data_IF_971757058453
#
_entry.id   IF_971757058453
#
_cell.length_a   1.000
_cell.length_b   1.000
_cell.length_c   1.000
_cell.angle_alpha   90.00
_cell.angle_beta   90.00
_cell.angle_gamma   90.00
#
_symmetry.space_group_name_H-M   'P 1'
#
loop_
_entity.id
_entity.type
_entity.pdbx_description
1 polymer ?
#
# COMPACT_ATOMS: atom_id res chain seq x y z
N UNK A 1 -27.14 -2.58 7.02
CA UNK A 1 -25.90 -3.32 7.00
C UNK A 1 -25.62 -3.08 5.27
N UNK A 2 -24.95 -1.60 4.83
CA UNK A 2 -23.69 -1.85 3.48
C UNK A 2 -23.02 -2.73 3.66
N UNK A 3 -23.41 -3.70 2.71
CA UNK A 3 -22.71 -4.66 1.84
C UNK A 3 -21.21 -3.48 1.63
N UNK A 4 -19.59 -3.72 1.59
CA UNK A 4 -18.66 -3.55 0.92
C UNK A 4 -19.17 -3.18 -0.41
N UNK A 5 -19.06 -2.12 -1.32
CA UNK A 5 -19.40 -2.27 -2.64
C UNK A 5 -20.50 -2.01 -3.00
N UNK A 6 -21.67 -1.74 -2.21
CA UNK A 6 -23.20 -1.38 -2.38
C UNK A 6 -23.51 0.29 -1.97
N UNK A 7 -22.79 0.88 -2.04
CA UNK A 7 -22.70 2.45 -1.95
C UNK A 7 -23.29 2.79 -3.68
N UNK A 8 -24.00 3.70 -3.87
CA UNK A 8 -24.72 4.43 -5.26
C UNK A 8 -23.54 4.41 -5.59
N UNK A 9 -23.00 4.32 -7.10
CA UNK A 9 -22.34 3.85 -7.95
C UNK A 9 -22.08 5.07 -8.72
N UNK A 10 -20.43 6.42 -8.47
CA UNK A 10 -20.87 7.65 -8.60
C UNK A 10 -21.18 7.83 -9.70
N UNK A 11 -21.99 9.00 -9.91
CA UNK A 11 -22.57 9.29 -11.31
C UNK A 11 -21.37 9.49 -12.64
N UNK A 12 -20.13 10.17 -11.88
CA UNK A 12 -19.07 10.37 -12.20
C UNK A 12 -18.35 9.22 -12.93
N UNK A 13 -17.90 9.33 -13.87
CA UNK A 13 -16.84 8.28 -14.58
C UNK A 13 -15.78 7.55 -13.54
N UNK A 14 -15.22 6.49 -13.44
CA UNK A 14 -13.74 6.52 -12.80
C UNK A 14 -12.78 6.98 -13.19
N UNK A 15 -11.67 7.23 -12.95
CA UNK A 15 -10.38 7.63 -13.04
C UNK A 15 -9.90 6.63 -13.35
N UNK A 16 -8.91 6.11 -14.69
CA UNK A 16 -7.88 5.50 -14.50
C UNK A 16 -6.76 6.16 -15.40
N UNK A 17 -5.81 5.51 -15.48
CA UNK A 17 -4.78 5.80 -16.78
C UNK A 17 -5.17 5.58 -18.00
N UNK A 18 -5.73 4.91 -18.57
CA UNK A 18 -6.21 4.79 -19.68
C UNK A 18 -7.44 3.98 -20.10
N UNK A 19 -8.77 4.60 -19.19
CA UNK A 19 -9.89 4.38 -19.19
C UNK A 19 -10.51 3.19 -18.61
N UNK A 20 -9.52 2.17 -18.18
CA UNK A 20 -9.94 0.77 -18.04
C UNK A 20 -10.21 0.52 -16.24
N UNK A 21 -11.00 -0.60 -16.35
CA UNK A 21 -11.61 -1.08 -14.83
C UNK A 21 -10.83 -1.81 -14.62
N UNK A 22 -10.64 -2.88 -15.71
CA UNK A 22 -9.82 -4.09 -15.53
C UNK A 22 -9.58 -4.32 -16.32
N UNK A 23 -7.99 -5.79 -16.71
CA UNK A 23 -7.17 -5.79 -18.26
C UNK A 23 -8.37 -5.91 -19.24
N UNK A 24 -8.12 -5.00 -20.34
CA UNK A 24 -8.77 -5.16 -21.14
C UNK A 24 -10.40 -4.86 -21.00
N UNK A 25 -10.85 -4.08 -20.34
CA UNK A 25 -12.28 -3.39 -20.62
C UNK A 25 -11.79 -2.08 -20.30
N UNK A 26 -12.50 -1.46 -21.54
CA UNK A 26 -12.45 0.15 -20.88
C UNK A 26 -14.01 0.41 -21.06
N UNK A 27 -14.06 1.20 -20.41
CA UNK A 27 -15.49 1.65 -20.12
C UNK A 27 -15.76 3.36 -20.04
N UNK A 28 -14.38 4.24 -19.80
CA UNK A 28 -14.81 5.60 -20.00
C UNK A 28 -13.36 5.95 -21.38
N UNK A 29 -13.27 7.08 -22.23
CA UNK A 29 -12.36 7.51 -22.59
C UNK A 29 -11.04 7.48 -22.40
N UNK A 30 -9.49 7.44 -22.58
CA UNK A 30 -8.45 7.80 -22.14
C UNK A 30 -8.33 9.34 -21.39
N UNK A 31 -8.20 9.52 -20.12
CA UNK A 31 -7.73 10.63 -20.25
C UNK A 31 -6.88 11.45 -20.48
N UNK A 32 -7.21 12.69 -20.48
CA UNK A 32 -5.85 13.38 -20.93
C UNK A 32 -5.07 14.06 -19.97
N UNK A 33 -3.55 14.28 -20.82
CA UNK A 33 -2.13 14.38 -20.01
C UNK A 33 -2.95 15.83 -19.01
N UNK A 34 -3.55 16.74 -19.22
CA UNK A 34 -4.05 17.60 -18.57
C UNK A 34 -4.87 16.78 -17.55
N UNK A 35 -5.59 16.33 -17.51
CA UNK A 35 -6.94 15.60 -16.66
C UNK A 35 -6.05 14.82 -15.56
N UNK A 36 -4.73 14.49 -16.04
CA UNK A 36 -4.44 13.38 -14.89
C UNK A 36 -3.05 14.32 -14.11
N UNK A 37 -2.87 15.22 -14.69
CA UNK A 37 -2.01 16.88 -14.31
C UNK A 37 -2.79 16.75 -12.61
N UNK A 38 -4.55 16.88 -13.46
CA UNK A 38 -5.06 17.37 -12.04
C UNK A 38 -5.46 16.54 -11.05
N UNK A 39 -5.25 15.66 -11.53
CA UNK A 39 -5.26 14.01 -10.98
C UNK A 39 -4.40 14.62 -9.76
N UNK A 40 -3.33 14.23 -10.10
CA UNK A 40 -1.76 14.32 -9.30
C UNK A 40 -2.02 15.85 -8.42
N UNK A 41 -2.26 17.05 -9.09
CA UNK A 41 -2.79 18.36 -8.39
C UNK A 41 -3.67 18.00 -6.92
N UNK A 42 -4.81 17.27 -7.29
CA UNK A 42 -5.80 17.19 -6.51
C UNK A 42 -5.27 16.43 -5.07
N UNK A 43 -4.14 15.38 -5.02
CA UNK A 43 -3.38 14.47 -3.92
C UNK A 43 -2.64 15.99 -2.99
N UNK A 44 -2.12 16.96 -3.59
CA UNK A 44 -1.33 18.10 -2.98
C UNK A 44 -2.69 19.00 -2.50
N UNK A 45 -3.94 19.12 -3.18
CA UNK A 45 -5.01 20.29 -1.83
C UNK A 45 -5.66 19.38 -1.06
N UNK A 46 -5.81 18.23 -0.93
CA UNK A 46 -5.95 17.25 0.30
C UNK A 46 -5.08 17.38 1.16
N UNK A 47 -3.49 16.66 0.68
CA UNK A 47 -2.50 16.98 2.06
C UNK A 47 -2.75 18.45 2.36
N UNK A 48 -2.30 19.65 1.45
CA UNK A 48 -2.63 20.64 2.45
C UNK A 48 -3.86 20.93 3.25
N UNK A 49 -4.86 20.77 3.23
CA UNK A 49 -5.89 20.37 4.31
C UNK A 49 -6.07 19.87 5.27
N UNK A 50 -5.29 18.53 5.17
CA UNK A 50 -4.86 17.70 6.00
C UNK A 50 -3.84 18.50 7.01
N UNK A 51 -2.93 19.29 6.80
CA UNK A 51 -1.68 20.05 7.02
C UNK A 51 -2.61 21.01 8.09
N UNK A 52 -3.71 21.91 7.08
CA UNK A 52 -4.03 23.26 7.97
C UNK A 52 -5.00 22.30 8.80
N UNK A 53 -5.83 21.39 9.37
CA UNK A 53 -6.61 20.32 10.07
C UNK A 53 -5.50 19.84 11.50
N UNK A 54 -4.35 20.26 11.02
CA UNK A 54 -3.30 19.65 12.39
C UNK A 54 -3.04 18.34 12.43
N UNK A 55 -3.38 17.30 11.10
CA UNK A 55 -2.68 16.04 11.50
C UNK A 55 -1.01 15.94 11.21
N UNK A 56 -0.44 15.17 12.06
CA UNK A 56 1.00 14.60 12.12
C UNK A 56 1.82 14.26 10.72
N UNK A 57 0.85 13.35 10.00
CA UNK A 57 1.59 12.78 8.62
C UNK A 57 0.29 12.69 7.43
N UNK A 58 1.13 12.34 6.14
CA UNK A 58 0.15 12.20 4.83
C UNK A 58 0.71 11.19 4.36
N UNK A 59 -0.41 10.04 4.47
CA UNK A 59 -0.12 8.44 3.69
C UNK A 59 -0.85 8.55 2.04
N UNK A 60 -0.02 8.49 1.20
CA UNK A 60 -0.79 8.48 -0.39
C UNK A 60 -0.66 6.63 -0.73
N UNK A 61 -1.81 6.33 -0.73
CA UNK A 61 -2.11 4.94 -1.26
C UNK A 61 -2.01 4.62 -2.65
N UNK A 62 -0.91 4.48 -3.03
CA UNK A 62 -0.14 3.99 -4.25
C UNK A 62 -0.37 2.27 -4.58
N UNK A 63 -1.11 1.66 -3.41
CA UNK A 63 -1.33 0.00 -3.65
C UNK A 63 -2.39 -0.48 -4.04
N UNK A 64 -2.94 -2.05 -4.44
CA UNK A 64 -3.43 -2.75 -4.41
C UNK A 64 -4.41 -2.67 -5.79
N UNK A 65 -4.26 -2.34 -6.80
CA UNK A 65 -4.51 -2.09 -8.37
C UNK A 65 -5.72 -0.56 -8.10
N UNK A 66 -5.65 0.21 -6.98
CA UNK A 66 -5.90 1.96 -6.97
C UNK A 66 -5.65 2.48 -7.72
N UNK A 67 -5.89 3.64 -8.02
CA UNK A 67 -5.72 4.79 -8.94
C UNK A 67 -4.26 4.74 -9.13
N UNK A 68 -3.26 5.63 -8.08
CA UNK A 68 -1.70 5.37 -8.22
C UNK A 68 -1.49 4.37 -8.54
N UNK A 69 -1.80 2.77 -7.92
CA UNK A 69 -1.18 1.27 -8.54
C UNK A 69 -1.79 1.32 -10.19
N UNK A 70 -2.34 1.59 -10.62
CA UNK A 70 -3.14 1.61 -11.96
C UNK A 70 -2.05 1.87 -12.74
N UNK A 71 -1.61 3.22 -12.64
CA UNK A 71 -0.62 4.10 -13.24
C UNK A 71 0.63 2.95 -13.22
N UNK A 72 1.42 2.53 -12.43
CA UNK A 72 2.88 1.25 -12.36
C UNK A 72 2.02 0.51 -13.10
N UNK A 73 1.11 -0.55 -13.37
CA UNK A 73 0.85 -1.36 -14.09
C UNK A 73 0.66 -1.76 -15.19
N UNK A 74 1.70 -2.48 -16.67
CA UNK A 74 1.51 -1.99 -17.33
C UNK A 74 0.04 -2.69 -18.31
N UNK A 75 -0.67 -3.42 -17.47
CA UNK A 75 -1.63 -4.38 -18.07
C UNK A 75 -3.24 -2.98 -17.63
N UNK A 76 -2.40 -2.16 -17.31
CA UNK A 76 -3.63 -1.03 -16.82
C UNK A 76 -3.02 0.57 -17.72
N UNK A 77 -2.40 0.50 -17.49
CA UNK A 77 -1.47 1.66 -17.89
C UNK A 77 -1.20 1.87 -19.31
N UNK A 78 -1.34 2.06 -20.26
CA UNK A 78 -1.39 2.11 -21.81
C UNK A 78 -0.61 3.22 -22.42
N UNK A 79 -0.82 4.08 -22.04
CA UNK A 79 -0.23 5.57 -22.03
C UNK A 79 1.22 5.47 -22.78
N UNK A 80 0.93 6.48 -23.83
CA UNK A 80 2.49 6.73 -24.28
C UNK A 80 2.85 8.31 -24.13
N UNK A 81 2.16 8.86 -23.77
CA UNK A 81 2.88 10.45 -22.95
C UNK A 81 3.67 9.71 -21.92
N UNK A 82 3.89 11.21 -21.24
CA UNK A 82 4.72 11.54 -19.89
C UNK A 82 4.34 10.34 -18.56
N UNK A 83 3.38 9.91 -18.67
CA UNK A 83 2.42 9.21 -17.58
C UNK A 83 2.56 7.45 -18.24
N UNK A 84 2.74 7.21 -18.79
CA UNK A 84 2.87 5.77 -19.54
C UNK A 84 4.93 5.23 -19.46
N UNK A 85 4.88 4.59 -20.19
CA UNK A 85 6.14 4.05 -20.75
C UNK A 85 6.54 2.68 -20.44
N UNK A 86 7.35 1.97 -21.05
CA UNK A 86 7.96 0.96 -21.27
C UNK A 86 8.14 -0.28 -19.91
N UNK A 87 8.67 0.87 -18.96
CA UNK A 87 9.85 0.43 -17.29
C UNK A 87 8.58 0.61 -16.61
N UNK A 88 9.05 0.33 -15.64
CA UNK A 88 8.25 0.43 -13.78
C UNK A 88 8.59 1.88 -13.53
N UNK A 89 10.16 2.21 -13.55
CA UNK A 89 10.39 3.67 -13.12
C UNK A 89 9.65 4.93 -14.18
N UNK A 90 9.55 4.77 -15.51
CA UNK A 90 8.54 5.87 -16.11
C UNK A 90 7.37 5.50 -16.00
N UNK A 91 6.65 4.49 -15.41
CA UNK A 91 5.16 4.37 -14.93
C UNK A 91 4.77 5.01 -13.71
N UNK A 92 5.80 5.45 -12.84
CA UNK A 92 5.60 6.05 -11.78
C UNK A 92 5.56 7.67 -11.92
N UNK A 93 5.93 7.95 -12.88
CA UNK A 93 6.04 9.60 -13.40
C UNK A 93 4.55 9.83 -12.48
N UNK A 94 3.13 9.31 -12.35
CA UNK A 94 2.18 9.98 -12.02
C UNK A 94 2.42 10.17 -10.58
N UNK A 95 2.81 8.66 -9.98
CA UNK A 95 2.96 8.83 -8.71
C UNK A 95 3.61 10.24 -8.21
N UNK A 96 5.03 10.18 -8.87
CA UNK A 96 6.03 11.32 -8.74
C UNK A 96 5.58 12.59 -8.39
N UNK A 97 4.63 12.76 -9.63
CA UNK A 97 4.38 14.09 -9.61
C UNK A 97 3.06 14.80 -8.32
N UNK A 98 2.29 13.48 -8.20
CA UNK A 98 1.66 13.46 -6.62
C UNK A 98 2.50 13.63 -5.68
N UNK A 99 3.59 13.20 -5.36
CA UNK A 99 4.61 13.15 -4.41
C UNK A 99 4.98 14.62 -3.92
N UNK A 100 5.14 14.84 -5.04
CA UNK A 100 5.79 16.67 -5.35
C UNK A 100 4.50 17.50 -4.91
N UNK A 101 3.49 17.36 -5.62
CA UNK A 101 2.14 18.24 -5.12
C UNK A 101 1.80 18.36 -3.88
N UNK A 102 2.10 17.42 -3.02
CA UNK A 102 1.70 16.84 -1.66
C UNK A 102 3.17 17.66 -0.78
N UNK A 103 4.31 17.17 -1.34
CA UNK A 103 5.06 17.79 -0.28
C UNK A 103 5.45 19.32 -0.56
N UNK A 104 5.15 19.68 -1.68
CA UNK A 104 5.12 21.47 -1.74
C UNK A 104 3.93 22.06 -0.82
N UNK A 105 2.60 20.70 -0.94
CA UNK A 105 1.07 21.65 0.23
C UNK A 105 1.91 20.99 1.41
N UNK A 106 2.50 20.26 2.10
CA UNK A 106 2.49 19.91 3.18
C UNK A 106 3.89 20.51 3.96
N UNK A 107 4.62 20.89 3.47
CA UNK A 107 5.92 21.64 3.38
C UNK A 107 7.47 20.28 3.99
N UNK A 108 8.37 20.79 4.35
CA UNK A 108 9.58 19.52 4.43
C UNK A 108 9.33 18.96 5.93
N UNK A 109 8.60 19.74 6.91
CA UNK A 109 8.42 18.89 8.48
C UNK A 109 7.40 17.70 8.28
N UNK A 110 6.73 17.95 7.31
CA UNK A 110 5.77 16.89 8.01
C UNK A 110 5.66 15.73 7.10
N UNK A 111 5.88 14.22 8.16
CA UNK A 111 5.78 13.30 7.42
C UNK A 111 5.14 12.94 6.04
N UNK A 112 5.56 12.56 5.24
CA UNK A 112 5.20 12.20 3.55
C UNK A 112 4.93 10.08 3.94
N UNK A 113 4.59 9.70 3.60
CA UNK A 113 4.47 8.37 3.81
C UNK A 113 3.88 7.69 2.44
N UNK A 114 4.48 6.96 2.20
CA UNK A 114 3.87 6.65 0.32
C UNK A 114 3.57 4.51 0.72
N UNK A 115 2.55 4.55 0.46
CA UNK A 115 1.95 2.69 0.46
C UNK A 115 2.08 2.22 -0.71
N UNK A 116 2.72 0.95 -1.19
CA UNK A 116 2.91 0.19 -2.35
C UNK A 116 2.35 -1.16 -1.36
N UNK A 117 2.34 -2.11 -2.87
CA UNK A 117 2.37 -3.31 -3.05
C UNK A 117 2.60 -4.13 -4.36
N UNK A 118 3.47 -5.47 -4.24
CA UNK A 118 3.73 -6.24 -4.94
C UNK A 118 2.54 -6.80 -6.36
N UNK A 119 1.40 -7.26 -5.20
CA UNK A 119 0.32 -7.84 -5.56
C UNK A 119 -0.93 -6.42 -6.10
N UNK A 120 -1.70 -6.90 -6.74
CA UNK A 120 -2.96 -6.18 -7.14
C UNK A 120 -4.41 -7.01 -6.68
N UNK A 121 -5.87 -6.15 -5.96
CA UNK A 121 -7.03 -6.87 -5.58
C UNK A 121 -7.50 -7.85 -6.75
N UNK A 122 -7.33 -7.14 -8.13
CA UNK A 122 -7.46 -7.61 -9.47
C UNK A 122 -7.16 -8.61 -9.89
N UNK A 123 -5.72 -8.98 -9.37
CA UNK A 123 -4.31 -10.06 -9.46
C UNK A 123 -3.89 -10.51 -8.65
N UNK A 124 -4.28 -11.16 -7.92
CA UNK A 124 -3.11 -11.58 -6.96
C UNK A 124 -1.62 -12.29 -6.84
N UNK A 125 -1.60 -12.33 -7.90
CA UNK A 125 -0.64 -13.32 -8.65
C UNK A 125 0.40 -12.02 -9.16
N UNK A 126 0.04 -10.88 -9.28
CA UNK A 126 0.82 -9.52 -10.14
C UNK A 126 2.09 -9.26 -9.30
N UNK A 127 2.89 -9.00 -10.11
CA UNK A 127 3.91 -8.45 -9.04
C UNK A 127 4.28 -7.20 -9.85
N UNK A 128 4.44 -6.23 -8.63
CA UNK A 128 4.95 -5.11 -9.57
C UNK A 128 6.67 -5.09 -9.75
N UNK A 129 7.33 -5.15 -9.27
CA UNK A 129 9.06 -5.40 -9.57
C UNK A 129 9.26 -6.74 -9.51
N UNK A 130 10.17 -7.31 -10.43
CA UNK A 130 10.49 -8.92 -10.91
C UNK A 130 11.97 -8.99 -10.19
N UNK A 131 12.69 -8.38 -9.91
CA UNK A 131 14.07 -7.72 -9.57
C UNK A 131 14.25 -7.30 -8.21
N UNK A 132 15.00 -7.19 -7.13
CA UNK A 132 15.14 -5.77 -6.57
C UNK A 132 16.29 -4.95 -7.37
N UNK A 133 17.08 -4.95 -8.32
CA UNK A 133 17.08 -3.68 -8.95
C UNK A 133 16.06 -2.48 -10.00
N UNK A 134 14.71 -3.56 -10.37
CA UNK A 134 13.81 -2.82 -10.39
C UNK A 134 12.92 -2.23 -9.44
N UNK A 135 13.18 -2.90 -8.10
CA UNK A 135 12.58 -2.41 -6.68
C UNK A 135 13.04 -1.23 -6.89
N UNK A 136 15.06 -1.48 -7.01
CA UNK A 136 15.31 -0.16 -6.36
C UNK A 136 15.27 0.88 -7.39
N UNK A 137 15.34 1.36 -8.43
CA UNK A 137 15.07 1.93 -9.92
C UNK A 137 13.64 2.55 -9.51
N UNK A 138 12.29 2.07 -9.09
CA UNK A 138 11.49 2.58 -8.87
C UNK A 138 11.21 3.32 -7.75
N UNK A 139 11.78 2.50 -6.50
CA UNK A 139 11.66 3.35 -5.03
C UNK A 139 12.52 4.72 -5.31
N UNK A 140 13.58 4.77 -6.03
CA UNK A 140 14.63 6.20 -6.33
C UNK A 140 13.54 7.09 -6.88
N UNK A 141 12.55 6.62 -8.01
CA UNK A 141 11.74 7.82 -8.31
C UNK A 141 10.75 8.45 -7.19
N UNK A 142 10.82 7.42 -6.36
CA UNK A 142 9.63 8.07 -5.21
C UNK A 142 10.12 8.39 -4.24
N UNK A 143 11.58 8.21 -3.89
CA UNK A 143 12.14 8.38 -2.93
C UNK A 143 12.58 9.91 -3.32
N UNK A 144 13.46 10.36 -4.70
CA UNK A 144 13.82 11.91 -5.15
C UNK A 144 12.70 12.88 -4.82
N UNK A 145 11.50 12.57 -5.18
CA UNK A 145 9.63 13.19 -5.41
C UNK A 145 9.69 13.66 -4.07
N UNK A 146 10.12 13.00 -2.62
CA UNK A 146 10.39 13.24 -1.62
C UNK A 146 9.39 12.41 -0.73
N UNK A 147 9.09 10.97 -1.06
CA UNK A 147 8.77 10.37 -0.03
C UNK A 147 9.53 10.49 1.49
N UNK A 148 9.07 9.98 2.71
CA UNK A 148 10.39 10.12 4.05
C UNK A 148 10.29 8.34 4.19
N UNK A 149 8.59 7.85 4.30
CA UNK A 149 8.73 6.30 4.94
C UNK A 149 8.05 5.63 3.72
N UNK A 150 8.23 4.62 3.52
CA UNK A 150 7.73 3.74 2.75
C UNK A 150 6.83 2.44 3.63
N UNK A 151 5.10 2.69 3.13
CA UNK A 151 4.43 1.47 3.43
C UNK A 151 4.33 0.21 2.74
N UNK A 152 5.15 -0.90 3.10
CA UNK A 152 5.12 -1.91 2.59
C UNK A 152 4.21 -3.02 2.68
N UNK A 153 2.78 -3.04 1.58
CA UNK A 153 1.78 -3.75 1.84
C UNK A 153 2.14 -5.21 1.09
N UNK A 154 1.99 -6.37 2.20
CA UNK A 154 2.55 -7.54 1.66
C UNK A 154 0.90 -8.30 2.07
N UNK A 155 1.07 -9.52 1.36
CA UNK A 155 -0.20 -10.73 2.04
C UNK A 155 -0.03 -11.19 2.98
N UNK A 156 1.31 -11.57 3.62
CA UNK A 156 2.15 -12.18 4.81
C UNK A 156 3.20 -10.98 5.28
N UNK A 157 3.40 -10.51 6.37
CA UNK A 157 4.81 -10.23 6.62
C UNK A 157 6.18 -11.06 6.40
N UNK A 158 6.02 -12.63 6.80
CA UNK A 158 7.06 -13.12 6.76
C UNK A 158 7.44 -14.08 5.27
N UNK A 159 6.68 -14.08 4.62
CA UNK A 159 7.15 -14.11 2.68
C UNK A 159 8.08 -13.10 2.65
N UNK A 160 9.27 -13.96 2.05
CA UNK A 160 10.29 -13.31 1.41
C UNK A 160 10.38 -12.71 0.43
N UNK A 161 10.43 -11.58 -0.08
CA UNK A 161 10.14 -10.94 -1.37
C UNK A 161 11.37 -11.38 -2.63
N UNK A 162 12.18 -11.31 -2.43
CA UNK A 162 13.38 -12.44 -3.59
C UNK A 162 13.76 -13.78 -2.84
N UNK A 163 13.31 -14.67 -2.73
CA UNK A 163 13.51 -15.69 -2.27
C UNK A 163 14.77 -16.67 -2.95
N UNK A 164 14.84 -16.28 -4.39
CA UNK A 164 15.80 -16.76 -4.95
C UNK A 164 16.97 -16.11 -4.76
N UNK A 165 17.05 -15.10 -4.05
CA UNK A 165 18.42 -14.48 -3.89
C UNK A 165 19.02 -14.30 -2.66
N UNK A 166 17.83 -14.50 -1.37
CA UNK A 166 18.39 -14.38 -0.07
C UNK A 166 17.54 -15.96 1.04
N UNK A 167 16.79 -16.60 0.04
CA UNK A 167 16.19 -17.85 0.36
C UNK A 167 14.83 -17.60 1.15
N UNK A 168 14.42 -18.77 2.09
CA UNK A 168 12.80 -18.92 2.01
C UNK A 168 12.76 -18.31 3.76
N UNK A 169 14.20 -17.85 4.49
CA UNK A 169 14.13 -16.76 5.21
C UNK A 169 14.58 -15.52 5.31
N UNK A 170 14.42 -15.11 3.71
CA UNK A 170 14.99 -13.97 3.17
C UNK A 170 14.12 -12.76 3.53
N UNK A 171 14.50 -11.72 3.42
CA UNK A 171 13.74 -9.86 3.62
C UNK A 171 12.45 -10.38 3.26
N UNK A 172 11.65 -9.48 3.61
CA UNK A 172 10.07 -9.26 3.20
C UNK A 172 10.37 -7.63 1.91
N UNK A 173 9.20 -7.86 1.61
CA UNK A 173 8.66 -6.00 1.08
C UNK A 173 9.66 -4.68 1.87
N UNK A 174 9.16 -4.82 3.19
CA UNK A 174 9.59 -3.90 3.77
C UNK A 174 10.99 -4.02 4.12
N UNK A 175 12.14 -4.69 4.30
CA UNK A 175 13.34 -5.24 4.57
C UNK A 175 13.78 -5.25 3.66
N UNK A 176 13.23 -5.60 2.03
CA UNK A 176 14.07 -5.16 0.61
C UNK A 176 14.25 -3.36 0.73
N UNK A 177 12.76 -2.98 0.68
CA UNK A 177 12.92 -1.30 0.70
C UNK A 177 13.77 -0.55 1.46
N UNK A 178 13.64 -1.10 2.75
CA UNK A 178 14.69 -0.45 3.81
C UNK A 178 16.19 -0.73 2.82
N UNK A 179 16.75 -1.77 3.05
CA UNK A 179 17.76 -2.27 2.40
C UNK A 179 18.26 -1.29 1.21
N UNK A 180 17.35 -0.82 0.03
CA UNK A 180 17.82 -0.25 -1.09
C UNK A 180 17.75 1.07 -0.63
N UNK A 181 16.96 1.65 -0.35
CA UNK A 181 16.02 3.18 0.20
C UNK A 181 17.33 4.04 1.33
N UNK A 182 17.32 3.16 2.37
CA UNK A 182 17.87 3.21 3.69
C UNK A 182 17.00 4.46 4.16
N UNK A 183 15.68 4.11 3.68
CA UNK A 183 14.61 4.68 4.53
C UNK A 183 14.03 4.27 5.56
N UNK A 184 12.95 5.10 6.76
CA UNK A 184 12.06 4.29 7.24
C UNK A 184 11.10 3.34 7.18
N UNK A 185 10.78 2.08 6.78
CA UNK A 185 9.76 1.21 6.44
C UNK A 185 8.73 0.39 7.46
N UNK A 186 7.71 0.65 7.20
CA UNK A 186 6.00 0.21 8.28
C UNK A 186 5.76 -1.41 6.90
N UNK A 187 5.97 -2.33 7.45
CA UNK A 187 5.59 -3.48 7.54
C UNK A 187 3.95 -4.12 7.61
N UNK A 188 3.50 -4.62 6.91
CA UNK A 188 1.84 -4.88 7.05
C UNK A 188 1.37 -6.18 6.54
N UNK A 189 0.86 -7.18 6.85
CA UNK A 189 0.87 -8.50 6.25
C UNK A 189 -0.04 -9.39 6.87
N UNK A 190 -1.00 -9.66 7.35
CA UNK A 190 -1.82 -10.80 8.73
C UNK A 190 -0.92 -10.60 9.57
N UNK A 191 -0.53 -9.73 9.98
CA UNK A 191 0.23 -9.36 11.44
C UNK A 191 -0.86 -10.00 12.59
N UNK A 192 -0.47 -10.92 13.83
CA UNK A 192 -1.48 -11.30 14.44
C UNK A 192 -2.29 -12.57 14.29
N UNK A 193 -2.47 -12.75 12.46
CA UNK A 193 -3.52 -13.59 12.23
C UNK A 193 -2.45 -14.60 11.15
N UNK A 194 -3.27 -15.98 11.17
CA UNK A 194 -2.13 -16.85 10.14
C UNK A 194 -3.03 -17.07 8.66
N UNK A 195 -4.34 -16.54 8.39
CA UNK A 195 -4.89 -16.33 6.56
C UNK A 195 -4.31 -14.91 6.02
N UNK A 196 -4.24 -14.86 5.58
CA UNK A 196 -4.11 -13.36 4.51
C UNK A 196 -5.62 -12.61 4.40
N UNK A 197 -5.61 -11.98 4.03
CA UNK A 197 -6.94 -10.86 4.12
C UNK A 197 -7.88 -11.50 2.39
N UNK A 198 -7.56 -12.24 1.66
CA UNK A 198 -8.51 -12.07 0.62
C UNK A 198 -9.03 -13.52 1.13
N UNK A 199 -9.21 -14.42 1.96
CA UNK A 199 -9.53 -15.14 2.47
C UNK A 199 -10.75 -14.40 3.80
N UNK A 200 -10.59 -13.45 3.96
CA UNK A 200 -11.32 -12.44 5.01
C UNK A 200 -12.48 -11.87 3.93
N UNK A 201 -12.41 -11.72 2.56
CA UNK A 201 -13.71 -11.31 2.14
C UNK A 201 -14.31 -12.09 1.57
N UNK A 202 -13.56 -14.09 1.37
CA UNK A 202 -14.76 -14.45 1.53
C UNK A 202 -15.04 -15.30 2.78
N UNK A 203 -15.40 -14.54 3.75
CA UNK A 203 -16.54 -14.51 4.95
C UNK A 203 -15.31 -15.88 5.92
N UNK A 204 -13.79 -15.83 5.60
CA UNK A 204 -13.18 -16.82 6.31
C UNK A 204 -12.95 -16.50 7.75
N UNK A 205 -12.86 -16.76 9.13
CA UNK A 205 -12.65 -16.24 10.00
C UNK A 205 -10.59 -16.75 9.98
N UNK A 206 -9.97 -16.00 11.14
CA UNK A 206 -8.26 -16.32 11.15
C UNK A 206 -8.26 -16.64 12.24
N UNK A 207 -7.56 -17.58 12.84
CA UNK A 207 -6.75 -18.15 13.78
C UNK A 207 -5.50 -16.84 14.50
N UNK A 208 -5.67 -16.77 15.64
CA UNK A 208 -4.56 -15.83 16.07
C UNK A 208 -3.23 -16.27 15.44
N UNK A 209 -1.92 -15.69 15.54
CA UNK A 209 -0.48 -16.03 15.22
C UNK A 209 0.56 -15.67 15.96
N UNK A 210 1.17 -16.32 16.89
CA UNK A 210 1.90 -15.48 17.48
C UNK A 210 3.17 -14.67 16.83
N UNK A 211 3.58 -13.84 17.81
CA UNK A 211 4.07 -12.27 17.22
C UNK A 211 5.90 -12.51 17.33
N UNK A 212 6.37 -13.72 17.65
CA UNK A 212 7.61 -14.13 17.93
C UNK A 212 8.13 -13.71 16.45
N UNK A 213 7.83 -13.93 15.44
CA UNK A 213 9.06 -14.28 14.29
C UNK A 213 9.16 -12.95 13.87
N UNK A 214 7.79 -11.90 14.26
CA UNK A 214 7.40 -10.10 13.50
C UNK A 214 8.47 -9.13 14.88
N UNK A 215 8.67 -9.94 15.86
CA UNK A 215 9.21 -9.02 16.78
C UNK A 215 10.83 -9.35 16.72
N UNK A 216 11.04 -10.64 16.29
CA UNK A 216 12.88 -10.72 15.91
C UNK A 216 12.64 -10.14 14.80
N UNK A 217 12.30 -10.13 13.86
CA UNK A 217 12.39 -8.88 12.41
C UNK A 217 12.64 -7.73 13.07
N UNK A 218 11.70 -7.11 13.65
CA UNK A 218 11.95 -5.63 13.89
C UNK A 218 13.14 -5.67 14.97
N UNK A 219 13.01 -6.22 15.87
CA UNK A 219 14.59 -6.64 16.54
C UNK A 219 16.15 -6.39 15.53
N UNK A 220 15.82 -7.27 14.46
CA UNK A 220 17.20 -7.10 13.60
C UNK A 220 16.68 -6.06 13.00
N UNK A 221 16.03 -5.16 13.33
CA UNK A 221 16.08 -3.87 12.00
C UNK A 221 15.57 -3.48 10.48
N UNK A 222 14.94 -5.00 10.19
CA UNK A 222 14.33 -5.27 9.58
C UNK A 222 13.55 -4.29 8.44
N UNK A 223 12.61 -3.51 9.54
CA UNK A 223 11.78 -2.64 9.16
C UNK A 223 11.50 -1.92 11.03
N UNK A 224 11.03 -0.32 10.56
CA UNK A 224 10.84 0.39 11.36
C UNK A 224 9.35 -0.11 12.36
N UNK A 225 8.73 -0.08 11.53
CA UNK A 225 7.11 0.17 12.41
C UNK A 225 6.41 -0.92 11.14
N UNK A 226 5.36 -1.13 12.59
CA UNK A 226 4.11 -3.00 11.97
C UNK A 226 2.98 -1.96 11.57
N UNK A 227 2.33 -1.61 10.88
CA UNK A 227 0.49 -1.89 10.79
C UNK A 227 -0.40 -2.98 11.07
N UNK A 228 -1.03 -2.75 11.76
CA UNK A 228 -2.20 -3.98 11.86
C UNK A 228 -3.40 -3.56 11.52
N UNK A 229 -4.28 -4.25 10.87
CA UNK A 229 -5.56 -4.35 10.39
C UNK A 229 -6.65 -4.89 11.20
N UNK A 230 -7.11 -5.98 10.79
CA UNK A 230 -8.15 -6.90 11.17
C UNK A 230 -7.98 -7.46 12.74
N UNK A 231 -6.78 -7.73 12.96
CA UNK A 231 -6.68 -7.88 14.37
C UNK A 231 -6.79 -6.66 15.57
N UNK A 232 -6.89 -5.72 15.06
CA UNK A 232 -6.98 -4.47 15.53
C UNK A 232 -9.13 -4.01 15.04
N UNK A 233 -9.47 -4.69 14.31
CA UNK A 233 -10.65 -4.14 14.17
C UNK A 233 -11.28 -5.30 15.08
N UNK A 234 -11.31 -6.78 15.27
CA UNK A 234 -11.76 -8.20 16.23
C UNK A 234 -11.33 -7.27 17.00
N UNK A 235 -10.54 -6.97 18.04
CA UNK A 235 -9.87 -6.32 19.14
C UNK A 235 -9.11 -5.42 19.35
N UNK A 236 -10.09 -4.26 19.86
CA UNK A 236 -9.52 -3.13 19.77
C UNK A 236 -8.13 -2.16 20.90
N UNK A 237 -8.40 -3.62 21.83
CA UNK A 237 -7.67 -3.18 22.89
C UNK A 237 -6.07 -4.34 22.52
N UNK A 238 -5.75 -4.76 21.00
CA UNK A 238 -4.60 -5.34 21.01
C UNK A 238 -3.54 -5.24 21.38
N UNK A 239 -3.65 -3.87 20.83
CA UNK A 239 -2.22 -3.12 20.62
C UNK A 239 -1.79 -2.96 22.11
N UNK A 240 -2.45 -2.92 23.25
CA UNK A 240 -2.31 -2.85 24.75
C UNK A 240 -2.23 -3.94 24.93
N UNK A 241 -2.52 -5.06 24.65
CA UNK A 241 -2.75 -6.34 25.23
C UNK A 241 -0.63 -6.88 24.78
N UNK A 242 -0.72 -5.94 23.72
CA UNK A 242 0.62 -6.89 23.28
C UNK A 242 1.89 -5.92 23.99
N UNK A 243 1.45 -4.91 24.09
CA UNK A 243 2.48 -3.87 24.71
C UNK A 243 2.53 -4.70 26.43
N UNK A 244 1.38 -5.02 26.96
CA UNK A 244 1.09 -5.74 28.16
C UNK A 244 2.45 -7.22 28.58
N UNK A 245 2.58 -7.85 27.00
CA UNK A 245 2.66 -9.10 27.13
C UNK A 245 1.41 -10.16 27.36
N UNK A 246 0.38 -9.93 26.72
CA UNK A 246 -0.80 -10.78 27.14
C UNK A 246 -1.56 -11.30 25.97
N UNK A 247 -0.83 -11.74 25.33
CA UNK A 247 -0.88 -12.24 24.09
C UNK A 247 -1.29 -13.46 23.88
N UNK A 248 -2.10 -14.41 25.20
CA UNK A 248 -2.82 -14.94 25.16
C UNK A 248 -4.33 -14.89 25.42
N UNK A 249 -4.55 -13.57 25.41
CA UNK A 249 -5.83 -12.87 25.06
C UNK A 249 -6.13 -12.44 24.06
N UNK A 250 -5.08 -12.18 23.10
CA UNK A 250 -5.40 -12.22 21.95
C UNK A 250 -6.62 -13.10 20.72
N UNK A 251 -7.35 -12.28 20.31
CA UNK A 251 -8.92 -13.18 19.47
C UNK A 251 -8.66 -13.52 18.05
N UNK A 252 -9.17 -14.85 17.67
CA UNK A 252 -9.14 -14.84 17.11
C UNK A 252 -9.66 -13.91 15.88
N UNK A 253 -9.84 -13.56 14.61
CA UNK A 253 -10.28 -12.80 13.90
C UNK A 253 -11.69 -13.47 13.19
N UNK A 254 -12.82 -12.54 13.36
CA UNK A 254 -14.53 -13.56 12.63
C UNK A 254 -14.58 -12.01 12.07
N UNK A 255 -15.10 -12.36 10.47
CA UNK A 255 -15.49 -11.04 9.07
C UNK A 255 -17.14 -10.96 10.13
N UNK A 256 -16.99 -11.06 10.83
CA UNK A 256 -18.62 -10.37 11.68
C UNK A 256 -18.17 -9.07 11.88
N UNK A 257 -16.90 -8.82 12.35
CA UNK A 257 -16.49 -7.92 13.24
C UNK A 257 -16.35 -6.74 12.13
N UNK A 258 -16.30 -6.72 10.64
CA UNK A 258 -16.63 -5.83 9.88
C UNK A 258 -18.03 -4.95 9.79
N UNK A 259 -19.07 -5.82 10.52
CA UNK A 259 -20.32 -5.11 10.49
C UNK A 259 -20.37 -4.31 12.21
N UNK A 260 -19.67 -4.49 13.37
CA UNK A 260 -19.38 -3.94 14.10
C UNK A 260 -18.98 -2.72 14.55
N UNK A 261 -18.84 -1.67 14.77
CA UNK A 261 -18.24 -0.17 15.27
C UNK A 261 -18.00 -0.63 16.56
N UNK A 262 -16.82 -1.22 16.97
CA UNK A 262 -16.18 -1.28 18.51
C UNK A 262 -15.81 0.18 18.98
#
# INVERSE_FOLDING_TARGET
MRKAGTGPVPEAPSDSPSGLTHHGKVITPEPTQEEVADMAAAYGRAAGEARRLGFDAVELHGAHGYLIDQFFWAQMNHRTDRFGGPDLPARASFAAEAIRATRAAIGPDLPLIFRFSQWKQQDYSARLAHSPQELEAFLAVLSDAGVDVFHCSQRRFWEPEFPEIDGEHGLNLAGWTKKLTGKPTITVGSVGLASDFIGAFRGEASRTRPLSDLIARLDKGEFDMVAVGRALLQDPDWAAKVKAGRMDELRDYDAASLAVLN
#
